data_IF_403361039341
#
_entry.id   IF_403361039341
#
_cell.length_a   1.000
_cell.length_b   1.000
_cell.length_c   1.000
_cell.angle_alpha   90.00
_cell.angle_beta   90.00
_cell.angle_gamma   90.00
#
_symmetry.space_group_name_H-M   'P 1'
#
loop_
_entity.id
_entity.type
_entity.pdbx_description
1 polymer ?
#
# COMPACT_ATOMS: atom_id res chain seq x y z
N UNK A 1 -3.15 29.39 19.17
CA UNK A 1 -3.72 28.31 18.43
C UNK A 1 -4.14 27.43 17.93
N UNK A 2 -5.00 28.78 17.12
CA UNK A 2 -6.45 28.51 15.88
C UNK A 2 -5.18 27.42 14.61
N UNK A 3 -3.74 28.00 14.40
CA UNK A 3 -3.09 26.84 12.88
C UNK A 3 -2.67 25.62 13.26
N UNK A 4 -2.34 25.19 14.54
CA UNK A 4 -2.85 24.05 14.78
C UNK A 4 -4.09 23.10 14.84
N UNK A 5 -4.50 23.64 14.89
CA UNK A 5 -6.31 23.20 14.33
C UNK A 5 -6.47 23.11 13.20
N UNK A 6 -6.51 23.88 12.43
CA UNK A 6 -6.56 23.71 10.92
C UNK A 6 -6.17 22.65 10.36
N UNK A 7 -4.48 22.89 11.09
CA UNK A 7 -3.57 22.03 9.97
C UNK A 7 -3.85 20.38 10.58
N UNK A 8 -4.49 20.16 11.66
CA UNK A 8 -5.27 18.99 11.78
C UNK A 8 -6.37 18.78 11.31
N UNK A 9 -7.19 19.51 11.10
CA UNK A 9 -8.57 19.33 10.21
C UNK A 9 -8.29 18.90 8.75
N UNK A 10 -7.29 19.81 8.42
CA UNK A 10 -6.55 19.63 7.22
C UNK A 10 -6.29 18.12 6.49
N UNK A 11 -5.42 17.16 7.78
CA UNK A 11 -4.53 15.96 7.49
C UNK A 11 -5.96 15.13 7.38
N UNK A 12 -7.04 15.47 8.46
CA UNK A 12 -8.57 14.60 9.01
C UNK A 12 -9.26 14.55 7.77
N UNK A 13 -9.48 15.48 7.03
CA UNK A 13 -9.92 16.04 6.07
C UNK A 13 -10.44 14.50 4.51
N UNK A 14 -11.44 14.06 4.81
CA UNK A 14 -11.74 12.55 3.69
C UNK A 14 -10.96 13.07 2.23
N UNK A 15 -10.78 12.38 1.90
CA UNK A 15 -9.55 12.49 0.43
C UNK A 15 -10.75 13.00 -0.73
N UNK A 16 -12.08 12.35 -0.78
CA UNK A 16 -12.87 12.82 -2.10
C UNK A 16 -13.09 14.43 -1.72
N UNK A 17 -12.58 15.04 -0.38
CA UNK A 17 -13.17 16.59 -0.49
C UNK A 17 -11.99 17.25 -0.52
N UNK A 18 -10.67 16.74 -0.38
CA UNK A 18 -9.45 17.17 -0.09
C UNK A 18 -9.00 17.61 -1.33
N UNK A 19 -9.01 16.85 -2.02
CA UNK A 19 -8.22 16.98 -3.97
C UNK A 19 -8.96 17.83 -4.93
N UNK A 20 -10.27 18.42 -4.93
CA UNK A 20 -11.45 19.30 -5.36
C UNK A 20 -10.95 20.28 -4.69
N UNK A 21 -10.87 20.39 -3.30
CA UNK A 21 -10.60 21.78 -2.74
C UNK A 21 -9.14 21.86 -2.93
N UNK A 22 -8.20 21.65 -3.47
CA UNK A 22 -6.69 21.57 -3.93
C UNK A 22 -6.35 22.06 -4.96
N UNK A 23 -7.22 21.19 -5.87
CA UNK A 23 -7.80 22.03 -7.90
C UNK A 23 -8.39 23.46 -7.61
N UNK A 24 -9.43 23.50 -6.77
CA UNK A 24 -10.00 24.51 -6.91
C UNK A 24 -9.16 25.78 -6.54
N UNK A 25 -7.92 25.38 -4.98
CA UNK A 25 -6.96 26.71 -4.66
C UNK A 25 -5.98 27.00 -5.60
N UNK A 26 -5.92 25.78 -6.90
CA UNK A 26 -4.68 26.31 -7.31
C UNK A 26 -5.29 27.08 -8.86
N UNK A 27 -6.21 26.51 -9.44
CA UNK A 27 -7.28 27.39 -10.35
C UNK A 27 -7.53 28.73 -9.94
N UNK A 28 -7.70 29.04 -8.55
CA UNK A 28 -8.22 30.30 -7.87
C UNK A 28 -6.86 30.93 -7.64
N UNK A 29 -5.89 30.74 -7.50
CA UNK A 29 -4.53 31.13 -7.20
C UNK A 29 -3.96 31.88 -8.53
N UNK A 30 -4.55 31.03 -9.29
CA UNK A 30 -4.06 30.91 -11.19
C UNK A 30 -4.71 32.71 -11.67
N UNK A 31 -5.98 32.39 -11.37
CA UNK A 31 -7.00 33.06 -11.83
C UNK A 31 -6.54 34.50 -11.05
N UNK A 32 -6.31 34.85 -9.94
CA UNK A 32 -5.53 36.15 -9.52
C UNK A 32 -4.43 36.40 -9.87
N UNK A 33 -3.43 35.53 -10.01
CA UNK A 33 -2.31 35.64 -10.90
C UNK A 33 -1.95 36.33 -12.43
N UNK A 34 -2.94 35.52 -12.91
CA UNK A 34 -3.46 36.12 -14.09
C UNK A 34 -4.33 37.55 -14.09
N UNK A 35 -5.28 38.00 -13.26
CA UNK A 35 -6.13 39.25 -13.37
C UNK A 35 -5.16 40.38 -12.69
N UNK A 36 -3.88 39.97 -11.88
CA UNK A 36 -3.07 41.00 -11.57
C UNK A 36 -2.26 41.87 -12.25
N UNK A 37 -1.89 40.36 -13.06
CA UNK A 37 -0.57 40.88 -14.38
C UNK A 37 -0.94 39.98 -15.39
N UNK A 38 -1.64 39.92 -16.23
CA UNK A 38 -1.97 39.51 -17.29
C UNK A 38 -1.18 39.63 -18.05
N UNK A 39 -0.39 40.57 -18.30
CA UNK A 39 0.85 40.66 -18.74
C UNK A 39 2.25 40.00 -19.62
N UNK A 40 2.29 39.38 -18.16
CA UNK A 40 3.13 37.83 -17.79
C UNK A 40 2.61 36.80 -17.47
N UNK A 41 1.66 36.91 -17.95
CA UNK A 41 0.75 35.53 -17.33
C UNK A 41 -0.78 35.45 -18.67
N UNK A 42 0.18 35.34 -20.02
CA UNK A 42 -0.71 35.51 -20.99
C UNK A 42 -1.52 34.26 -21.39
N UNK A 43 -1.67 33.60 -20.75
CA UNK A 43 -3.14 32.26 -20.84
C UNK A 43 -3.52 31.80 -19.28
N UNK A 44 -4.45 31.55 -18.77
CA UNK A 44 -4.20 31.02 -17.90
C UNK A 44 -3.89 29.82 -17.63
N UNK A 45 -3.71 29.19 -18.35
CA UNK A 45 -3.02 27.76 -18.81
C UNK A 45 -1.23 28.22 -18.56
N UNK A 46 -0.85 29.05 -18.83
CA UNK A 46 0.55 29.68 -18.13
C UNK A 46 0.36 29.97 -16.61
N UNK A 47 -0.53 30.57 -15.85
CA UNK A 47 -0.84 31.35 -14.86
C UNK A 47 -0.63 29.77 -13.92
N UNK A 48 -1.53 28.87 -14.52
CA UNK A 48 -1.86 27.32 -13.91
C UNK A 48 -0.58 26.43 -13.78
N UNK A 49 0.07 26.90 -14.77
CA UNK A 49 1.93 25.93 -14.79
C UNK A 49 2.71 26.88 -13.82
N UNK A 50 2.24 28.15 -13.78
CA UNK A 50 3.73 28.49 -12.52
C UNK A 50 3.23 28.36 -11.59
N UNK A 51 1.39 28.34 -10.83
CA UNK A 51 1.17 28.30 -9.70
C UNK A 51 1.82 26.49 -9.34
N UNK A 52 1.10 25.86 -10.20
CA UNK A 52 2.03 24.27 -10.11
C UNK A 52 3.60 24.29 -10.14
N UNK A 53 4.15 24.76 -10.88
CA UNK A 53 5.86 24.79 -10.57
C UNK A 53 6.40 25.23 -9.31
N UNK A 54 5.99 26.55 -9.32
CA UNK A 54 5.93 27.26 -7.22
C UNK A 54 5.35 26.22 -6.42
N UNK A 55 4.64 25.55 -6.43
CA UNK A 55 3.87 24.78 -5.52
C UNK A 55 4.36 23.12 -5.07
N UNK A 56 5.27 23.08 -6.18
CA UNK A 56 5.83 22.07 -6.77
C UNK A 56 7.78 22.35 -6.26
N UNK A 57 7.78 23.60 -5.95
CA UNK A 57 9.34 24.25 -5.55
C UNK A 57 10.31 24.05 -6.47
N UNK A 58 9.90 23.46 -8.06
CA UNK A 58 10.61 24.02 -9.19
C UNK A 58 10.98 25.09 -9.70
N UNK A 59 10.01 25.56 -9.82
CA UNK A 59 10.20 27.13 -10.11
C UNK A 59 11.61 27.39 -10.76
N UNK A 60 11.35 27.20 -12.25
CA UNK A 60 12.00 27.35 -13.11
C UNK A 60 12.10 28.77 -14.15
N UNK A 61 11.59 30.10 -13.75
CA UNK A 61 12.15 31.34 -13.90
C UNK A 61 11.41 31.55 -14.68
N UNK A 62 11.31 30.85 -16.09
CA UNK A 62 10.39 31.22 -17.14
C UNK A 62 9.15 32.48 -16.90
N UNK A 63 8.16 32.08 -16.04
CA UNK A 63 6.82 33.34 -15.54
C UNK A 63 7.40 33.21 -14.45
N UNK A 64 7.76 34.21 -13.78
CA UNK A 64 7.27 35.02 -12.54
C UNK A 64 6.28 36.22 -12.21
N UNK A 65 5.96 36.77 -11.41
CA UNK A 65 5.24 38.19 -10.98
C UNK A 65 6.88 39.07 -10.90
N UNK A 66 6.52 40.20 -11.83
CA UNK A 66 7.55 41.21 -11.78
C UNK A 66 6.59 42.55 -10.89
N UNK A 67 5.98 42.66 -10.76
CA UNK A 67 4.64 43.48 -10.48
C UNK A 67 4.83 43.72 -8.73
N UNK A 68 4.33 44.88 -8.47
CA UNK A 68 4.75 44.85 -6.98
C UNK A 68 3.43 43.99 -6.38
N UNK A 69 2.60 43.99 -6.60
CA UNK A 69 1.58 43.32 -6.42
C UNK A 69 1.47 41.87 -6.46
N UNK A 70 2.15 41.35 -7.97
CA UNK A 70 1.93 39.91 -8.42
C UNK A 70 3.13 39.17 -7.10
N UNK A 71 4.36 40.92 -6.80
CA UNK A 71 5.38 39.92 -5.65
C UNK A 71 4.78 39.99 -4.51
N UNK A 72 4.17 40.52 -4.48
CA UNK A 72 3.09 40.45 -2.81
C UNK A 72 2.27 39.59 -3.13
N UNK A 73 1.13 38.89 -3.83
CA UNK A 73 0.45 37.58 -3.36
C UNK A 73 1.40 36.42 -4.14
N UNK A 74 2.66 36.28 -4.36
CA UNK A 74 3.25 35.49 -4.24
C UNK A 74 3.65 34.83 -3.10
N UNK A 75 3.85 35.85 -2.18
CA UNK A 75 4.51 35.72 -0.75
C UNK A 75 3.36 35.02 0.25
N UNK A 76 2.13 35.77 -0.16
CA UNK A 76 0.86 34.86 0.36
C UNK A 76 1.02 32.83 -0.20
N UNK A 77 0.56 33.42 -1.34
CA UNK A 77 0.37 32.06 -2.11
C UNK A 77 2.24 30.80 -1.55
N UNK A 78 3.06 31.34 -1.29
CA UNK A 78 4.16 30.51 -0.70
C UNK A 78 3.82 30.17 0.72
N UNK A 79 3.46 31.29 1.56
CA UNK A 79 3.09 30.89 2.67
C UNK A 79 1.97 29.89 2.72
N UNK A 80 0.68 29.89 2.19
CA UNK A 80 -0.77 29.23 1.82
C UNK A 80 -0.26 27.88 1.36
N UNK A 81 0.65 28.04 0.57
CA UNK A 81 0.82 26.92 -0.34
C UNK A 81 1.89 25.86 0.20
N UNK A 82 2.80 26.13 0.49
CA UNK A 82 4.30 25.13 1.70
C UNK A 82 3.25 23.89 2.43
N UNK A 83 2.20 24.39 3.22
CA UNK A 83 1.37 23.67 4.44
C UNK A 83 0.53 22.98 3.48
N UNK A 84 -0.22 23.59 2.50
CA UNK A 84 -1.13 22.66 1.54
C UNK A 84 -0.70 21.39 0.47
N UNK A 85 0.56 21.89 0.14
CA UNK A 85 1.60 21.35 -0.64
C UNK A 85 2.08 19.79 0.23
N UNK A 86 2.13 19.99 1.38
CA UNK A 86 2.77 19.23 2.27
C UNK A 86 1.75 18.09 3.06
N UNK A 87 0.33 18.31 3.03
CA UNK A 87 -0.67 17.78 2.90
C UNK A 87 -0.95 16.69 1.55
N UNK A 88 -1.43 17.20 0.94
CA UNK A 88 -1.07 16.61 -0.57
C UNK A 88 -0.26 15.32 -0.59
N UNK A 89 1.47 16.05 -0.52
CA UNK A 89 2.36 14.37 -0.73
C UNK A 89 1.64 13.66 0.44
N UNK A 90 1.53 14.05 1.84
CA UNK A 90 1.47 12.74 3.05
C UNK A 90 -0.18 12.18 2.39
N UNK A 91 -0.93 12.73 1.81
CA UNK A 91 -2.10 11.83 1.15
C UNK A 91 -1.66 10.91 -0.01
N UNK A 92 -0.94 11.41 -1.09
CA UNK A 92 -0.47 10.89 -1.69
C UNK A 92 -0.02 9.82 -1.52
N UNK A 93 1.53 9.66 -0.54
CA UNK A 93 1.91 8.63 0.19
C UNK A 93 0.60 7.55 0.40
N UNK A 94 -0.45 7.73 1.36
CA UNK A 94 -0.82 7.00 1.92
C UNK A 94 -1.91 6.26 0.79
N UNK A 95 -2.32 7.12 -0.37
CA UNK A 95 -2.47 6.25 -1.47
C UNK A 95 -1.90 4.86 -1.80
N UNK A 96 -1.03 5.67 -1.88
CA UNK A 96 0.33 4.33 -2.65
C UNK A 96 0.40 3.40 -1.28
N UNK A 97 0.31 3.53 0.03
CA UNK A 97 0.48 2.54 0.60
C UNK A 97 -0.33 1.71 1.17
N UNK A 98 -1.70 2.23 0.96
CA UNK A 98 -2.78 1.85 1.10
C UNK A 98 -3.60 0.66 -0.41
N UNK A 99 -2.66 1.20 -1.69
CA UNK A 99 -2.63 0.07 -2.96
C UNK A 99 -1.60 -0.69 -2.05
N UNK A 100 -0.76 -0.58 -2.00
CA UNK A 100 0.47 -1.90 -1.46
C UNK A 100 -0.33 -2.56 -0.64
N UNK A 101 -1.28 -1.91 0.55
CA UNK A 101 -1.88 -2.87 1.71
C UNK A 101 -2.66 -3.66 1.19
N UNK A 102 -3.41 -3.39 -0.06
CA UNK A 102 -4.74 -3.87 -0.39
C UNK A 102 -4.38 -5.41 -1.37
N UNK A 103 -2.96 -4.65 -2.10
CA UNK A 103 -2.28 -5.85 -2.87
C UNK A 103 -1.89 -7.04 -1.94
N UNK A 104 -1.25 -6.74 -0.68
CA UNK A 104 -0.56 -7.70 0.23
C UNK A 104 -1.60 -8.13 1.36
N UNK A 105 -2.68 -7.06 1.95
CA UNK A 105 -3.24 -7.77 2.64
C UNK A 105 -4.64 -9.03 2.03
N UNK A 106 -4.19 -9.66 0.98
CA UNK A 106 -4.87 -10.46 0.96
C UNK A 106 -6.44 -10.39 0.38
N UNK A 107 -7.06 -9.58 0.67
CA UNK A 107 -8.51 -9.01 0.35
C UNK A 107 -9.12 -8.90 -1.15
N UNK A 108 -7.84 -9.19 -2.49
CA UNK A 108 -8.09 -8.67 -3.46
C UNK A 108 -8.76 -10.18 -4.20
N UNK A 109 -9.78 -10.51 -4.96
CA UNK A 109 -10.40 -11.57 -5.56
C UNK A 109 -8.59 -11.35 -6.94
N UNK A 110 -8.38 -12.87 -6.87
CA UNK A 110 -7.81 -13.39 -8.28
C UNK A 110 -9.10 -13.92 -9.14
N UNK A 111 -8.50 -13.62 -10.36
CA UNK A 111 -9.08 -13.76 -12.05
C UNK A 111 -8.75 -13.83 -12.98
N UNK A 112 -7.32 -14.35 -12.55
CA UNK A 112 -6.44 -15.04 -13.63
C UNK A 112 -6.69 -16.69 -13.93
N UNK A 113 -6.49 -16.68 -14.82
CA UNK A 113 -6.23 -18.51 -15.01
C UNK A 113 -5.17 -19.24 -15.35
N UNK A 114 -5.51 -20.74 -15.47
CA UNK A 114 -4.11 -21.76 -15.11
C UNK A 114 -3.57 -21.47 -14.34
N UNK A 115 -3.36 -20.76 -13.32
CA UNK A 115 -2.58 -20.83 -11.84
C UNK A 115 -2.31 -21.58 -11.30
N UNK A 116 -1.57 -21.66 -10.24
CA UNK A 116 -1.32 -22.54 -8.81
C UNK A 116 -1.62 -21.92 -7.76
N UNK A 117 -2.73 -22.60 -7.16
CA UNK A 117 -2.69 -22.51 -5.65
C UNK A 117 -2.01 -23.06 -4.48
N UNK A 118 -1.91 -22.48 -3.70
CA UNK A 118 -0.37 -23.20 -2.45
C UNK A 118 -1.61 -22.53 -1.42
N UNK A 119 -1.72 -23.49 -0.34
CA UNK A 119 -2.53 -23.59 1.19
C UNK A 119 -1.51 -23.40 1.89
N UNK A 120 -0.87 -22.95 2.50
CA UNK A 120 -0.41 -23.01 3.78
C UNK A 120 1.14 -22.29 3.53
N UNK A 121 1.69 -21.32 4.19
CA UNK A 121 2.36 -21.07 4.14
C UNK A 121 3.79 -21.04 5.01
N UNK A 122 4.96 -21.72 4.35
CA UNK A 122 5.77 -22.40 5.42
C UNK A 122 7.20 -21.90 4.83
N UNK A 123 8.36 -22.12 5.66
CA UNK A 123 9.64 -22.35 4.07
C UNK A 123 10.14 -23.56 3.73
N UNK A 124 9.08 -24.62 3.56
CA UNK A 124 8.99 -25.68 2.74
C UNK A 124 8.47 -25.01 1.34
N UNK A 125 7.31 -24.60 1.50
CA UNK A 125 6.17 -23.80 0.74
C UNK A 125 7.26 -22.49 -0.40
N UNK A 126 7.76 -21.87 0.59
CA UNK A 126 8.67 -20.78 -0.02
C UNK A 126 9.43 -21.31 -1.20
N UNK A 127 10.42 -22.65 -0.85
CA UNK A 127 11.39 -23.25 -1.27
C UNK A 127 10.80 -23.72 -2.35
N UNK A 128 9.74 -24.40 -2.39
CA UNK A 128 9.07 -24.34 -3.64
C UNK A 128 8.29 -23.68 -4.77
N UNK A 129 7.73 -22.47 -4.35
CA UNK A 129 7.59 -21.59 -5.30
C UNK A 129 8.87 -20.95 -6.02
N UNK A 130 9.69 -20.54 -4.98
CA UNK A 130 11.21 -20.30 -5.96
C UNK A 130 11.63 -21.49 -6.78
N UNK A 131 11.79 -22.72 -6.76
CA UNK A 131 11.82 -23.09 -7.66
C UNK A 131 11.05 -23.57 -8.79
N UNK A 132 9.58 -23.59 -9.02
CA UNK A 132 8.13 -23.39 -9.98
C UNK A 132 8.80 -21.89 -10.59
N UNK A 133 8.59 -21.08 -9.96
CA UNK A 133 9.02 -19.77 -10.59
C UNK A 133 10.68 -19.33 -11.43
N UNK A 134 11.52 -20.58 -11.27
CA UNK A 134 13.05 -20.75 -11.97
C UNK A 134 12.64 -21.30 -12.92
N UNK A 135 11.58 -22.52 -12.44
CA UNK A 135 11.15 -23.21 -13.73
C UNK A 135 10.34 -22.79 -14.93
N UNK A 136 9.26 -21.70 -14.38
CA UNK A 136 8.28 -21.32 -15.07
C UNK A 136 8.10 -19.91 -14.88
N UNK A 137 8.88 -18.63 -15.26
CA UNK A 137 8.18 -17.24 -14.65
C UNK A 137 6.67 -16.90 -15.17
N UNK A 138 6.08 -17.64 -16.00
CA UNK A 138 4.91 -17.29 -16.60
C UNK A 138 3.55 -17.58 -15.71
N UNK A 139 3.55 -18.44 -14.76
CA UNK A 139 2.66 -19.17 -14.09
C UNK A 139 2.54 -18.19 -12.55
N UNK A 140 1.69 -18.22 -12.80
CA UNK A 140 1.13 -17.08 -11.49
C UNK A 140 0.95 -18.21 -10.39
N UNK A 141 1.06 -17.76 -9.31
CA UNK A 141 0.98 -18.66 -7.80
C UNK A 141 0.19 -17.88 -6.62
N UNK A 142 -1.07 -18.44 -6.26
CA UNK A 142 -2.13 -18.00 -5.42
C UNK A 142 -2.19 -18.52 -4.25
N UNK A 143 -1.17 -17.53 -3.24
CA UNK A 143 -0.99 -18.10 -1.78
C UNK A 143 -2.35 -17.59 -0.88
N UNK A 144 -3.11 -19.01 -0.36
CA UNK A 144 -4.14 -18.96 0.71
C UNK A 144 -3.10 -19.11 2.98
N UNK A 145 -3.85 -18.08 2.99
CA UNK A 145 -3.13 -18.36 4.55
C UNK A 145 -3.79 -17.67 5.13
N UNK A 146 -4.42 -17.23 6.79
CA UNK A 146 -5.08 -16.53 7.59
C UNK A 146 -3.33 -15.22 7.78
N UNK A 147 -2.36 -15.28 7.36
CA UNK A 147 -1.30 -13.90 7.72
C UNK A 147 -2.43 -13.11 7.58
N UNK A 148 -2.09 -11.62 8.09
CA UNK A 148 -2.15 -10.66 8.42
C UNK A 148 -1.30 -9.71 7.20
N UNK A 149 -0.65 -10.36 6.38
CA UNK A 149 -0.19 -9.77 5.07
C UNK A 149 0.59 -10.74 4.53
N UNK A 150 0.82 -10.77 2.93
CA UNK A 150 1.47 -11.85 2.39
C UNK A 150 2.96 -11.64 2.36
N UNK A 151 3.25 -13.28 3.32
CA UNK A 151 4.59 -13.31 3.34
C UNK A 151 5.77 -13.35 2.02
N UNK A 152 5.47 -12.72 1.15
CA UNK A 152 6.16 -12.79 -0.20
C UNK A 152 5.59 -12.08 -1.36
N UNK A 153 6.88 -10.90 -1.56
CA UNK A 153 6.09 -10.26 -2.75
C UNK A 153 6.55 -10.34 -3.44
N UNK A 154 6.36 -11.32 -5.01
CA UNK A 154 6.73 -11.01 -6.38
C UNK A 154 5.73 -10.66 -7.71
N UNK A 155 6.11 -10.40 -8.37
CA UNK A 155 5.31 -10.33 -9.84
C UNK A 155 3.96 -10.93 -10.01
N UNK A 156 4.68 -12.27 -10.18
CA UNK A 156 4.00 -13.51 -10.14
C UNK A 156 2.99 -14.16 -9.04
N UNK A 157 3.32 -13.75 -7.68
CA UNK A 157 2.44 -13.98 -6.41
C UNK A 157 1.14 -13.29 -6.12
N UNK A 158 0.16 -13.86 -6.03
CA UNK A 158 -1.03 -13.39 -5.32
C UNK A 158 -1.19 -14.06 -4.22
N UNK A 159 -1.83 -13.23 -2.79
CA UNK A 159 -2.27 -13.87 -1.75
C UNK A 159 -3.74 -13.25 -1.31
N UNK A 160 -4.52 -14.42 -0.91
CA UNK A 160 -5.69 -14.78 -0.51
C UNK A 160 -5.60 -14.88 1.21
N UNK A 161 -6.07 -13.89 1.31
CA UNK A 161 -5.96 -13.84 3.07
C UNK A 161 -7.89 -14.92 3.81
N UNK A 162 -7.47 -15.69 4.06
CA UNK A 162 -8.59 -16.24 4.69
C UNK A 162 -8.14 -17.57 4.86
N UNK A 163 -9.27 -18.87 5.95
CA UNK A 163 -9.10 -20.18 5.72
C UNK A 163 -9.57 -20.91 4.73
N UNK A 164 -8.69 -21.57 4.34
CA UNK A 164 -8.99 -22.57 2.91
C UNK A 164 -9.44 -23.59 3.02
N UNK A 165 -10.37 -23.80 4.19
CA UNK A 165 -11.51 -24.89 4.46
C UNK A 165 -12.71 -23.70 4.16
N UNK A 166 -12.58 -22.52 3.92
CA UNK A 166 -14.14 -21.81 3.82
C UNK A 166 -14.26 -21.89 2.08
N UNK A 167 -15.29 -22.14 1.66
CA UNK A 167 -15.85 -21.77 0.08
C UNK A 167 -15.27 -20.44 -1.08
N UNK A 168 -16.06 -19.74 0.47
CA UNK A 168 -15.74 -18.46 -0.38
C UNK A 168 -14.04 -17.95 -0.54
N UNK A 169 -13.10 -18.27 0.35
CA UNK A 169 -11.83 -17.82 -0.20
C UNK A 169 -11.46 -18.65 -0.96
N UNK A 170 -11.50 -20.16 -1.27
CA UNK A 170 -11.43 -20.64 -2.17
C UNK A 170 -11.61 -19.98 -4.03
N UNK A 171 -12.82 -19.69 -3.62
CA UNK A 171 -13.47 -18.65 -4.88
C UNK A 171 -12.54 -17.26 -5.14
N UNK A 172 -12.50 -16.69 -3.88
CA UNK A 172 -11.90 -15.21 -4.26
C UNK A 172 -10.03 -16.01 -4.86
N UNK A 173 -9.74 -17.24 -4.59
CA UNK A 173 -8.54 -17.56 -5.34
C UNK A 173 -8.52 -18.24 -6.89
N UNK A 174 -9.83 -18.16 -6.76
CA UNK A 174 -10.17 -18.49 -8.26
C UNK A 174 -10.03 -20.41 -8.58
N UNK A 175 -10.43 -20.95 -7.55
CA UNK A 175 -10.05 -22.15 -7.73
C UNK A 175 -10.63 -23.14 -8.87
N UNK A 176 -11.97 -22.82 -9.14
CA UNK A 176 -12.51 -23.59 -10.69
C UNK A 176 -11.31 -23.02 -11.83
N UNK A 177 -10.77 -22.70 -11.84
CA UNK A 177 -9.31 -22.06 -13.28
C UNK A 177 -8.13 -22.28 -13.35
N UNK A 178 -8.37 -22.65 -11.61
CA UNK A 178 -6.49 -23.39 -11.22
C UNK A 178 -6.32 -24.66 -12.25
N UNK A 179 -4.85 -24.47 -12.51
CA UNK A 179 -4.20 -25.70 -13.26
C UNK A 179 -4.42 -26.72 -12.04
N UNK A 180 -3.95 -26.56 -10.64
CA UNK A 180 -3.49 -27.58 -9.47
C UNK A 180 -3.28 -27.16 -8.24
N UNK A 181 -3.54 -27.46 -6.91
CA UNK A 181 -3.39 -27.26 -6.27
C UNK A 181 -2.45 -27.66 -5.33
N UNK A 182 -1.53 -26.94 -4.08
CA UNK A 182 -0.41 -27.50 -3.52
C UNK A 182 -0.91 -27.15 -1.86
N UNK A 183 -0.96 -28.41 -1.39
CA UNK A 183 -1.33 -27.75 0.51
C UNK A 183 0.04 -28.53 1.17
N UNK A 184 0.67 -27.58 1.93
CA UNK A 184 1.27 -27.45 3.15
C UNK A 184 0.70 -27.50 4.30
N UNK A 185 0.45 -28.73 4.78
CA UNK A 185 0.57 -29.17 6.08
C UNK A 185 1.38 -28.68 6.96
N UNK A 186 0.93 -27.53 7.70
CA UNK A 186 2.01 -27.12 8.85
C UNK A 186 2.06 -28.48 9.45
N UNK A 187 3.28 -28.59 9.97
CA UNK A 187 3.54 -29.51 10.77
C UNK A 187 3.66 -29.08 11.97
N UNK A 188 2.60 -29.18 12.95
CA UNK A 188 2.42 -28.59 14.17
C UNK A 188 3.12 -30.27 14.58
N UNK A 189 4.11 -30.55 14.77
CA UNK A 189 5.20 -31.67 14.91
C UNK A 189 5.77 -31.19 16.14
N UNK A 190 5.97 -31.43 17.30
CA UNK A 190 6.86 -31.54 18.34
C UNK A 190 7.27 -31.21 19.09
N UNK A 191 7.73 -29.24 18.48
CA UNK A 191 8.21 -28.78 19.61
C UNK A 191 7.45 -27.67 20.87
N UNK A 192 6.17 -27.83 21.18
CA UNK A 192 5.84 -27.95 22.01
C UNK A 192 5.60 -28.21 23.25
N UNK A 193 5.98 -29.88 22.82
CA UNK A 193 4.91 -30.90 23.70
C UNK A 193 6.43 -31.27 24.41
N UNK A 194 7.64 -31.51 23.91
CA UNK A 194 8.93 -31.88 24.53
C UNK A 194 9.23 -30.83 25.78
N UNK A 195 8.74 -29.83 25.18
CA UNK A 195 9.59 -28.67 26.46
C UNK A 195 8.77 -28.35 27.76
N UNK A 196 7.96 -28.82 27.71
CA UNK A 196 6.80 -28.89 28.66
C UNK A 196 6.77 -29.90 30.14
N UNK A 197 7.17 -31.36 30.14
CA UNK A 197 7.45 -32.22 30.65
C UNK A 197 8.91 -33.19 30.20
N UNK A 198 10.03 -32.82 30.76
CA UNK A 198 10.83 -34.07 30.58
C UNK A 198 10.94 -35.22 31.27
N UNK A 199 9.65 -35.23 32.67
CA UNK A 199 9.13 -36.14 33.15
C UNK A 199 8.47 -37.42 32.76
N UNK A 200 7.89 -36.69 31.41
CA UNK A 200 6.68 -37.84 30.46
C UNK A 200 8.35 -38.64 29.37
N UNK A 201 9.40 -38.30 29.61
CA UNK A 201 10.12 -39.14 28.02
C UNK A 201 10.79 -40.63 29.29
N UNK A 202 10.66 -40.95 30.63
CA UNK A 202 11.40 -41.61 31.41
C UNK A 202 10.35 -42.71 31.87
N UNK A 203 10.17 -43.42 31.08
CA UNK A 203 9.38 -44.70 30.89
C UNK A 203 10.00 -45.45 31.83
N UNK A 204 9.18 -45.25 33.23
CA UNK A 204 9.39 -47.01 33.89
C UNK A 204 10.45 -48.24 33.49
N UNK A 205 11.56 -47.64 33.99
CA UNK A 205 12.83 -48.83 34.24
C UNK A 205 13.15 -48.71 35.41
N UNK A 206 12.01 -49.26 36.30
CA UNK A 206 11.90 -49.67 37.74
C UNK A 206 11.03 -51.00 38.50
N UNK A 207 11.31 -52.16 37.52
CA UNK A 207 10.75 -53.19 37.93
C UNK A 207 11.82 -53.71 39.18
N UNK A 208 11.28 -54.03 41.06
CA UNK A 208 11.63 -54.08 42.06
C UNK A 208 12.56 -55.42 41.85
N UNK A 209 13.59 -55.93 41.98
CA UNK A 209 13.93 -57.19 42.86
C UNK A 209 12.91 -58.19 43.62
N UNK A 210 12.43 -59.24 43.13
CA UNK A 210 12.15 -60.11 44.12
C UNK A 210 13.12 -61.26 44.20
N UNK A 211 13.49 -61.91 45.01
CA UNK A 211 14.40 -63.08 45.38
C UNK A 211 15.77 -63.67 44.87
#
# INVERSE_FOLDING_TARGET
MSFKKSLYYLTKLRNRIFFPLFTLYVLFAAYIALYIEPQTFETYLTAIYWVLTTLATVGFGDYAPVTAAGKAFTIVLYITGIGLVSVFIGKMLKIVHVLDKLKVGGKMKYTGKNHIILIGWSDKSKLAIQEILKSDKSIDIVIIDELENSPMVEKQLYYVRGDATDEETLLQANLPEAKGVIIFADQITQDNYATKDPMLVDGKLQQPLHQ
#
